data_IF_527760051037
#
_entry.id   IF_527760051037
#
_cell.length_a   1.000
_cell.length_b   1.000
_cell.length_c   1.000
_cell.angle_alpha   90.00
_cell.angle_beta   90.00
_cell.angle_gamma   90.00
#
_symmetry.space_group_name_H-M   'P 1'
#
loop_
_entity.id
_entity.type
_entity.pdbx_description
1 polymer ?
#
# COMPACT_ATOMS: atom_id res chain seq x y z
N UNK A 1 9.86 7.21 -13.67
CA UNK A 1 9.25 6.48 -13.63
C UNK A 1 8.77 6.66 -12.26
N UNK A 2 8.23 5.59 -11.91
CA UNK A 2 7.25 5.52 -10.63
C UNK A 2 7.21 4.66 -10.56
N UNK A 3 7.80 3.82 -9.19
CA UNK A 3 7.69 2.87 -8.31
C UNK A 3 6.55 2.80 -7.34
N UNK A 4 5.36 1.82 -7.30
CA UNK A 4 4.37 2.10 -5.89
C UNK A 4 4.91 0.89 -4.87
N UNK A 5 4.94 1.34 -3.75
CA UNK A 5 5.52 0.64 -2.29
C UNK A 5 4.65 0.86 -1.05
N UNK A 6 4.05 0.20 -0.58
CA UNK A 6 3.64 -0.40 0.74
C UNK A 6 4.72 0.09 1.72
N UNK A 7 4.47 0.46 2.95
CA UNK A 7 5.61 0.50 4.05
C UNK A 7 5.50 -0.72 4.62
N UNK A 8 5.44 -2.11 3.93
CA UNK A 8 5.83 -3.47 4.68
C UNK A 8 6.54 -3.96 5.66
N UNK A 9 6.01 -4.01 6.83
CA UNK A 9 6.56 -4.40 8.32
C UNK A 9 7.01 -5.82 8.43
N UNK A 10 7.51 -6.66 7.80
CA UNK A 10 7.72 -8.20 7.59
C UNK A 10 8.94 -8.39 7.54
N UNK A 11 9.63 -9.19 8.28
CA UNK A 11 10.63 -9.83 8.46
C UNK A 11 10.06 -11.67 8.25
N UNK A 12 10.65 -11.91 7.38
CA UNK A 12 10.00 -13.41 6.71
C UNK A 12 8.30 -13.34 7.00
N UNK A 13 8.31 -14.59 7.46
CA UNK A 13 6.78 -14.34 7.74
C UNK A 13 5.99 -13.90 8.74
N UNK A 14 6.75 -13.23 9.65
CA UNK A 14 6.10 -12.34 10.75
C UNK A 14 6.04 -11.05 10.54
N UNK A 15 4.79 -10.19 10.96
CA UNK A 15 4.04 -9.00 11.18
C UNK A 15 4.67 -8.85 12.00
N UNK A 16 4.98 -6.96 12.09
CA UNK A 16 5.46 -6.65 12.81
C UNK A 16 4.18 -5.34 13.26
N UNK A 17 4.13 -5.04 14.49
CA UNK A 17 3.58 -3.58 15.20
C UNK A 17 4.30 -2.82 14.46
N UNK A 18 3.77 -1.75 13.62
CA UNK A 18 3.98 -0.41 12.99
C UNK A 18 4.55 0.49 14.15
N UNK A 19 5.54 0.65 13.61
CA UNK A 19 6.60 2.20 14.45
C UNK A 19 6.53 3.59 13.19
N UNK A 20 5.84 3.03 12.10
CA UNK A 20 5.77 4.84 11.42
C UNK A 20 4.64 4.31 10.55
N UNK A 21 4.40 5.30 9.97
CA UNK A 21 2.95 5.42 9.56
C UNK A 21 2.54 4.45 8.03
N UNK A 22 1.30 3.90 8.10
CA UNK A 22 0.84 2.91 7.02
C UNK A 22 0.37 3.65 6.01
N UNK A 23 1.62 3.80 5.00
CA UNK A 23 1.32 4.76 3.65
C UNK A 23 1.76 3.74 2.61
N UNK A 24 0.65 3.93 1.23
CA UNK A 24 0.81 3.73 -0.09
C UNK A 24 2.11 4.71 -0.33
N UNK A 25 3.32 4.40 -1.04
CA UNK A 25 4.19 5.58 -1.61
C UNK A 25 4.25 5.51 -2.46
N UNK A 26 4.28 6.76 -3.40
CA UNK A 26 5.02 6.67 -5.32
C UNK A 26 6.46 7.23 -4.89
N UNK A 27 7.09 6.63 -5.18
CA UNK A 27 8.75 6.91 -5.16
C UNK A 27 9.28 7.24 -6.86
N UNK A 28 10.33 7.63 -7.69
CA UNK A 28 10.95 8.27 -8.05
C UNK A 28 11.86 6.70 -8.29
N UNK A 29 11.54 6.33 -9.48
CA UNK A 29 11.97 4.80 -9.28
C UNK A 29 13.57 4.50 -9.56
N UNK A 30 14.59 6.03 -10.22
CA UNK A 30 15.68 6.00 -10.16
C UNK A 30 16.66 6.26 -9.28
N UNK A 31 15.70 7.28 -8.27
CA UNK A 31 15.98 7.55 -7.17
C UNK A 31 15.78 7.01 -5.88
N UNK A 32 15.04 7.00 -5.74
CA UNK A 32 13.66 6.08 -4.46
C UNK A 32 13.03 7.10 -4.13
N UNK A 33 13.37 8.38 -4.33
CA UNK A 33 12.94 9.53 -3.42
C UNK A 33 10.82 9.33 -3.74
N UNK A 34 10.62 9.80 -2.37
CA UNK A 34 9.31 9.90 -2.13
C UNK A 34 8.86 11.09 -2.52
N UNK A 35 7.63 10.85 -3.93
CA UNK A 35 7.16 11.70 -4.21
C UNK A 35 5.66 11.84 -3.87
N UNK A 36 5.51 11.16 -3.28
CA UNK A 36 4.28 11.24 -2.84
C UNK A 36 3.84 9.89 -1.74
N UNK A 37 2.88 10.56 -0.68
CA UNK A 37 2.31 9.33 0.44
C UNK A 37 0.60 9.60 0.41
N UNK A 38 -0.40 8.42 0.38
CA UNK A 38 -1.59 8.31 1.31
C UNK A 38 -1.39 7.25 2.31
N UNK A 39 -2.78 7.86 3.06
CA UNK A 39 -2.41 6.84 4.36
C UNK A 39 -3.40 5.66 3.85
N UNK A 40 -2.78 4.35 4.35
CA UNK A 40 -3.41 2.90 4.41
C UNK A 40 -4.19 2.87 5.70
N UNK A 41 -5.03 2.26 5.59
CA UNK A 41 -6.37 2.18 6.74
C UNK A 41 -5.69 0.42 7.45
N UNK A 42 -4.70 -0.36 7.16
CA UNK A 42 -4.04 -1.37 8.01
C UNK A 42 -2.82 -1.90 6.65
N UNK A 43 -1.46 -2.84 7.54
CA UNK A 43 -0.09 -3.26 7.01
C UNK A 43 -0.61 -3.82 5.60
N UNK A 44 0.09 -3.15 4.93
CA UNK A 44 -0.01 -3.53 3.11
C UNK A 44 0.44 -5.10 3.04
N UNK A 45 -0.14 -6.38 2.66
CA UNK A 45 0.62 -7.54 2.64
C UNK A 45 0.66 -7.20 0.94
N UNK A 46 1.23 -9.32 0.82
CA UNK A 46 1.69 -9.47 -0.74
C UNK A 46 0.39 -9.11 -1.86
N UNK A 47 1.03 -8.58 -2.99
CA UNK A 47 -0.18 -8.84 -3.88
C UNK A 47 -0.91 -7.63 -4.49
N UNK A 48 -0.11 -5.97 -4.77
CA UNK A 48 -0.63 -4.93 -4.56
C UNK A 48 -0.88 -5.35 -6.74
N UNK A 49 -2.07 -4.68 -6.87
CA UNK A 49 -2.21 -4.62 -8.24
C UNK A 49 -3.09 -3.44 -8.73
N UNK A 50 -3.16 -3.05 -10.01
CA UNK A 50 -3.81 -2.10 -10.78
C UNK A 50 -4.92 -2.52 -11.86
N UNK A 51 -5.75 -1.88 -11.73
CA UNK A 51 -7.60 -1.81 -12.92
C UNK A 51 -7.71 -1.07 -12.98
N UNK A 52 -8.21 -1.11 -14.53
CA UNK A 52 -9.39 -0.07 -15.22
C UNK A 52 -10.80 -0.61 -14.45
N UNK A 53 -11.28 0.41 -14.11
CA UNK A 53 -13.17 0.41 -14.30
C UNK A 53 -13.51 1.53 -14.46
N UNK A 54 -14.36 1.73 -15.58
CA UNK A 54 -15.18 2.79 -15.49
C UNK A 54 -14.26 3.74 -16.23
N UNK A 55 -13.16 3.55 -16.96
CA UNK A 55 -12.44 4.65 -17.46
C UNK A 55 -11.79 5.29 -16.39
N UNK A 56 -11.58 4.62 -15.18
CA UNK A 56 -10.70 5.41 -14.08
C UNK A 56 -9.67 3.81 -13.70
N UNK A 57 -8.23 4.58 -13.00
CA UNK A 57 -7.32 3.93 -13.16
C UNK A 57 -6.99 3.31 -11.16
N UNK A 58 -7.35 2.19 -10.87
CA UNK A 58 -7.20 2.47 -9.21
C UNK A 58 -5.64 1.71 -9.41
N UNK A 59 -5.10 1.33 -7.80
CA UNK A 59 -4.37 1.04 -7.08
C UNK A 59 -4.69 0.08 -6.22
N UNK A 60 -5.32 -1.14 -6.00
CA UNK A 60 -6.04 -2.04 -5.34
C UNK A 60 -4.60 -2.63 -4.39
N UNK A 61 -4.69 -2.37 -3.09
CA UNK A 61 -3.64 -3.18 -1.84
C UNK A 61 -4.38 -3.82 -0.75
N UNK A 62 -3.81 -5.50 -0.60
CA UNK A 62 -4.27 -6.32 0.55
C UNK A 62 -3.56 -5.64 1.39
N UNK A 63 -4.84 -5.40 2.70
CA UNK A 63 -4.44 -5.02 3.81
C UNK A 63 -5.06 -6.06 4.51
N UNK A 64 -4.25 -5.91 6.16
CA UNK A 64 -4.78 -6.70 7.47
C UNK A 64 -3.65 -6.71 8.26
N UNK A 65 -4.22 -7.27 9.43
CA UNK A 65 -2.95 -7.23 10.61
C UNK A 65 -3.71 -8.76 11.23
N UNK A 66 -2.94 -9.44 11.99
CA UNK A 66 -2.94 -10.68 12.79
C UNK A 66 -2.02 -9.74 14.19
N UNK A 67 -1.21 -8.40 14.08
CA UNK A 67 -1.06 -7.89 15.04
C UNK A 67 -2.08 -6.78 15.36
N UNK A 68 -2.60 -5.93 14.90
CA UNK A 68 -3.85 -5.18 14.87
C UNK A 68 -5.63 -5.14 14.85
N UNK A 69 -5.54 -6.49 15.21
CA UNK A 69 -7.37 -6.87 14.76
C UNK A 69 -7.55 -6.93 13.65
N UNK A 70 -7.08 -6.51 12.58
CA UNK A 70 -7.77 -5.52 11.68
C UNK A 70 -7.88 -6.72 10.48
N UNK A 71 -9.14 -7.31 10.38
CA UNK A 71 -9.33 -8.48 9.05
C UNK A 71 -8.94 -8.01 7.68
N UNK A 72 -8.73 -9.33 7.30
CA UNK A 72 -8.07 -9.16 5.83
C UNK A 72 -8.97 -8.55 4.85
N UNK A 73 -8.64 -7.58 4.04
CA UNK A 73 -9.88 -6.30 3.26
C UNK A 73 -8.38 -5.98 1.88
N UNK A 74 -9.32 -5.67 1.09
CA UNK A 74 -8.80 -4.50 0.02
C UNK A 74 -9.22 -3.13 0.34
N UNK A 75 -8.12 -2.44 -0.08
CA UNK A 75 -8.70 -1.01 -0.42
C UNK A 75 -8.18 -0.44 -1.88
N UNK A 76 -9.19 0.11 -2.77
CA UNK A 76 -8.81 1.20 -3.67
C UNK A 76 -8.04 2.33 -3.86
N UNK A 77 -7.45 3.18 -3.98
CA UNK A 77 -7.12 4.44 -4.20
C UNK A 77 -7.09 4.16 -5.94
N UNK A 78 -7.64 5.87 -5.81
CA UNK A 78 -7.83 6.21 -7.41
C UNK A 78 -7.32 7.89 -7.18
N UNK A 79 -6.91 8.94 -8.14
CA UNK A 79 -7.32 10.14 -8.24
C UNK A 79 -8.53 10.99 -8.08
N UNK A 80 -8.90 11.35 -7.18
CA UNK A 80 -10.17 12.34 -7.51
C UNK A 80 -10.25 12.95 -8.66
N UNK A 81 -11.11 12.87 -9.79
CA UNK A 81 -11.73 13.43 -10.96
C UNK A 81 -10.84 14.70 -11.42
#
# INVERSE_FOLDING_TARGET
DILVQTLALSEGMAQMLPDAPLTLNARDKMTGEILGSVPLPAPGQYGMMTYMHRGQQYIVVQIGSTQTDFPGALVAYRLSN
#
